data_IF_833915745879
#
_entry.id   IF_833915745879
#
_cell.length_a   1.000
_cell.length_b   1.000
_cell.length_c   1.000
_cell.angle_alpha   90.00
_cell.angle_beta   90.00
_cell.angle_gamma   90.00
#
_symmetry.space_group_name_H-M   'P 1'
#
loop_
_entity.id
_entity.type
_entity.pdbx_description
1 polymer ?
#
# COMPACT_ATOMS: atom_id res chain seq x y z
N UNK A 1 -10.38 5.04 5.87
CA UNK A 1 -9.71 3.87 6.68
C UNK A 1 -8.54 4.18 7.26
N UNK A 2 -8.98 3.40 8.93
CA UNK A 2 -7.50 4.09 9.82
C UNK A 2 -5.93 3.72 9.44
N UNK A 3 -5.04 4.26 9.87
CA UNK A 3 -3.67 3.85 9.71
C UNK A 3 -3.06 2.42 9.93
N UNK A 4 -3.78 2.05 10.83
CA UNK A 4 -3.26 0.66 11.36
C UNK A 4 -3.57 -0.35 10.25
N UNK A 5 -5.06 -0.03 9.40
CA UNK A 5 -5.48 -1.09 8.30
C UNK A 5 -4.95 -0.76 7.19
N UNK A 6 -3.98 0.97 6.89
CA UNK A 6 -3.64 0.60 5.72
C UNK A 6 -2.03 0.11 5.50
N UNK A 7 -1.18 0.38 7.19
CA UNK A 7 -0.27 -0.32 7.13
C UNK A 7 -0.15 -1.49 7.16
N UNK A 8 -0.95 -2.34 7.85
CA UNK A 8 -1.21 -3.84 8.01
C UNK A 8 -1.68 -4.56 6.27
N UNK A 9 -2.31 -3.52 5.79
CA UNK A 9 -2.23 -4.20 4.28
C UNK A 9 -1.66 -3.98 3.08
N UNK A 10 -0.61 -2.56 3.71
CA UNK A 10 0.62 -2.95 2.64
C UNK A 10 1.94 -3.71 2.91
N UNK A 11 1.99 -3.65 4.15
CA UNK A 11 2.74 -4.89 4.87
C UNK A 11 2.59 -6.20 4.95
N UNK A 12 1.17 -6.91 4.81
CA UNK A 12 1.24 -8.15 3.63
C UNK A 12 1.08 -8.16 2.45
N UNK A 13 0.82 -7.37 2.03
CA UNK A 13 1.55 -7.63 0.58
C UNK A 13 2.58 -7.54 0.03
N UNK A 14 3.68 -6.90 0.77
CA UNK A 14 5.09 -7.30 0.84
C UNK A 14 5.56 -8.29 1.17
N UNK A 15 4.69 -9.20 1.97
CA UNK A 15 5.25 -10.57 2.71
C UNK A 15 4.95 -11.72 1.43
N UNK A 16 3.41 -11.46 1.06
CA UNK A 16 2.51 -12.41 0.46
C UNK A 16 3.29 -12.01 -1.14
N UNK A 17 3.62 -11.16 -1.52
CA UNK A 17 4.03 -10.41 -2.80
C UNK A 17 5.92 -10.88 -2.52
N UNK A 18 6.81 -10.92 -1.91
CA UNK A 18 7.79 -10.78 -1.38
C UNK A 18 8.44 -9.92 -2.23
N UNK A 19 7.87 -8.79 -2.00
CA UNK A 19 8.19 -7.08 -2.77
C UNK A 19 8.64 -6.47 -2.13
N UNK A 20 9.28 -4.83 -2.98
CA UNK A 20 9.19 -3.78 -1.91
C UNK A 20 7.83 -3.40 -2.39
N UNK A 21 7.23 -2.91 -1.35
CA UNK A 21 5.93 -2.01 -1.51
C UNK A 21 6.44 -0.65 -0.97
N UNK A 22 5.91 0.39 -1.87
CA UNK A 22 5.90 1.38 -1.65
C UNK A 22 3.94 2.00 -1.22
N UNK A 23 4.19 2.65 -0.28
CA UNK A 23 2.63 2.64 0.91
C UNK A 23 2.83 3.98 0.36
N UNK A 24 2.66 4.94 -0.64
CA UNK A 24 2.57 6.68 -0.37
C UNK A 24 1.49 7.35 0.37
N UNK A 25 1.25 8.30 1.28
CA UNK A 25 -0.26 8.59 1.42
C UNK A 25 -0.12 10.30 1.43
N UNK A 26 -1.15 10.87 1.14
CA UNK A 26 -1.31 12.50 1.30
C UNK A 26 -1.52 13.11 2.56
N UNK A 27 -1.06 14.05 2.67
CA UNK A 27 -1.11 14.65 4.19
C UNK A 27 -2.16 15.76 3.38
N UNK A 28 -2.99 15.86 4.56
CA UNK A 28 -3.70 17.47 4.48
C UNK A 28 -3.64 18.33 5.26
N UNK A 29 -3.76 19.31 4.59
CA UNK A 29 -2.59 21.05 5.22
C UNK A 29 -3.87 21.45 5.57
N UNK A 30 -4.32 22.87 6.36
CA UNK A 30 -4.83 23.81 6.84
C UNK A 30 -5.31 24.59 5.89
N UNK A 31 -4.35 24.79 4.81
CA UNK A 31 -4.70 25.49 3.51
C UNK A 31 -5.85 24.67 2.49
N UNK A 32 -5.46 23.14 2.43
CA UNK A 32 -6.53 22.34 1.87
C UNK A 32 -7.97 22.88 2.96
N UNK A 33 -7.99 22.57 3.67
CA UNK A 33 -9.50 22.49 4.18
C UNK A 33 -9.77 23.85 4.33
N UNK A 34 -9.24 24.88 4.17
CA UNK A 34 -9.50 26.15 4.06
C UNK A 34 -10.46 26.38 2.73
N UNK A 35 -9.97 25.92 1.70
CA UNK A 35 -10.29 25.63 0.14
C UNK A 35 -11.02 24.78 -0.10
N UNK A 36 -11.56 23.35 0.47
CA UNK A 36 -12.13 22.24 0.66
C UNK A 36 -13.98 22.52 1.42
N UNK A 37 -13.69 22.85 2.57
CA UNK A 37 -14.34 22.84 3.38
C UNK A 37 -15.39 24.33 3.68
N UNK A 38 -16.82 24.33 3.00
CA UNK A 38 -17.39 25.31 2.82
C UNK A 38 -18.19 25.52 4.09
N UNK A 39 -18.00 24.69 4.59
CA UNK A 39 -19.49 24.94 5.42
C UNK A 39 -19.10 23.75 6.58
N UNK A 40 -19.49 23.98 8.21
CA UNK A 40 -18.88 23.20 9.54
C UNK A 40 -19.24 21.50 9.09
N UNK A 41 -19.80 21.15 8.43
CA UNK A 41 -20.21 19.55 7.89
C UNK A 41 -18.69 19.26 7.56
N UNK A 42 -18.34 19.99 6.51
CA UNK A 42 -17.43 19.33 5.47
C UNK A 42 -16.40 19.42 7.15
N UNK A 43 -15.77 20.57 7.49
CA UNK A 43 -14.73 20.65 8.63
C UNK A 43 -14.86 19.59 9.66
N UNK A 44 -15.93 19.18 10.15
CA UNK A 44 -15.73 17.96 10.91
C UNK A 44 -14.86 16.66 10.47
N UNK A 45 -15.42 16.94 9.09
CA UNK A 45 -15.26 15.32 8.58
C UNK A 45 -14.01 15.48 7.74
N UNK A 46 -13.10 16.55 7.68
CA UNK A 46 -12.04 16.83 7.31
C UNK A 46 -10.88 17.00 8.18
N UNK A 47 -10.23 16.28 8.18
CA UNK A 47 -9.37 16.81 9.81
C UNK A 47 -7.29 17.65 8.90
N UNK A 48 -6.95 18.01 9.92
CA UNK A 48 -5.49 18.56 8.68
C UNK A 48 -4.76 17.26 9.51
N UNK A 49 -3.50 16.69 8.27
CA UNK A 49 -3.02 15.50 8.94
C UNK A 49 -3.07 14.37 7.62
N UNK A 50 -2.64 13.27 7.95
CA UNK A 50 -3.31 11.93 7.74
C UNK A 50 -2.09 11.30 7.40
N UNK A 51 -0.78 11.82 6.95
CA UNK A 51 0.26 10.83 6.86
C UNK A 51 0.70 9.97 7.47
N UNK A 52 0.82 8.78 6.97
CA UNK A 52 1.30 7.56 7.16
C UNK A 52 1.98 6.95 6.05
N UNK A 53 2.49 7.50 5.54
CA UNK A 53 3.80 7.02 3.96
C UNK A 53 4.50 6.00 4.79
N UNK A 54 5.16 4.89 3.76
CA UNK A 54 6.01 4.04 4.81
C UNK A 54 6.47 3.23 3.49
N UNK A 55 7.83 2.46 3.10
CA UNK A 55 8.35 1.80 2.90
C UNK A 55 8.31 0.40 3.28
N UNK A 56 7.68 -0.78 2.73
CA UNK A 56 8.10 -1.95 3.10
C UNK A 56 9.19 -2.98 2.21
N UNK A 57 9.93 -3.64 2.93
CA UNK A 57 10.90 -4.52 1.83
C UNK A 57 9.98 -5.49 2.55
N UNK A 58 10.93 -6.51 1.24
CA UNK A 58 10.23 -8.44 1.02
C UNK A 58 9.50 -9.48 1.92
N UNK A 59 10.23 -8.96 3.28
CA UNK A 59 10.62 -9.43 4.34
C UNK A 59 8.97 -8.92 5.12
N UNK A 60 8.53 -7.64 5.24
CA UNK A 60 7.77 -6.91 5.78
C UNK A 60 8.04 -6.31 7.18
N UNK A 61 10.09 -5.81 6.54
CA UNK A 61 10.42 -5.01 7.41
C UNK A 61 9.99 -3.21 7.10
N UNK A 62 10.08 -2.79 7.63
CA UNK A 62 9.82 -1.37 7.23
C UNK A 62 10.85 -0.08 7.15
N UNK A 63 11.21 0.45 5.84
CA UNK A 63 12.63 0.51 5.29
C UNK A 63 12.64 2.33 5.78
N UNK A 64 11.74 2.79 6.09
CA UNK A 64 11.60 4.31 6.88
C UNK A 64 11.11 4.97 7.50
N UNK A 65 11.75 5.64 8.39
CA UNK A 65 11.39 6.22 10.02
C UNK A 65 10.11 7.06 9.22
N UNK A 66 8.93 6.23 9.56
CA UNK A 66 7.82 7.54 9.49
C UNK A 66 7.64 8.85 10.04
N UNK A 67 7.14 9.89 9.16
CA UNK A 67 6.78 11.15 9.38
C UNK A 67 5.99 11.80 10.47
N UNK A 68 5.75 12.38 11.23
CA UNK A 68 4.62 12.85 12.46
C UNK A 68 3.61 13.17 11.29
N UNK A 69 2.27 12.91 11.68
CA UNK A 69 0.85 12.92 10.63
C UNK A 69 0.63 14.24 10.28
N UNK A 70 1.50 15.20 10.76
CA UNK A 70 1.28 16.87 10.27
C UNK A 70 2.69 17.05 9.15
N UNK A 71 3.92 16.30 8.92
CA UNK A 71 4.80 16.74 8.15
C UNK A 71 4.49 16.49 7.03
N UNK A 72 5.28 16.98 6.06
CA UNK A 72 5.18 16.99 4.31
C UNK A 72 6.66 16.58 4.63
N UNK A 73 6.80 15.70 3.83
CA UNK A 73 8.36 15.19 3.10
C UNK A 73 8.32 14.12 2.17
N UNK A 74 10.09 13.59 2.05
CA UNK A 74 9.84 12.72 1.45
C UNK A 74 10.54 11.31 2.04
N UNK A 75 10.35 9.96 1.74
CA UNK A 75 10.79 9.04 2.08
C UNK A 75 12.02 8.38 1.45
N UNK A 76 12.84 8.33 1.77
CA UNK A 76 13.73 7.58 0.44
C UNK A 76 14.92 6.45 1.48
N UNK A 77 14.53 4.95 0.33
CA UNK A 77 15.03 3.39 0.75
C UNK A 77 16.03 3.33 0.18
N UNK A 78 16.99 2.64 0.58
CA UNK A 78 17.61 1.77 -0.22
C UNK A 78 17.21 0.43 -0.72
N UNK A 79 17.17 -0.21 -1.60
CA UNK A 79 16.49 -1.47 -1.74
C UNK A 79 18.08 -2.65 -2.48
N UNK A 80 17.58 -3.68 -1.37
CA UNK A 80 18.42 -4.33 -1.94
C UNK A 80 18.00 -5.91 -2.57
N UNK A 81 17.93 -5.84 -3.79
CA UNK A 81 17.63 -6.87 -4.30
C UNK A 81 17.44 -8.30 -4.39
N UNK A 82 18.60 -8.87 -3.22
CA UNK A 82 19.23 -9.95 -3.08
C UNK A 82 17.93 -10.43 -2.07
N UNK A 83 17.17 -9.39 -1.08
CA UNK A 83 16.12 -9.34 -0.10
C UNK A 83 14.90 -10.29 -0.67
N UNK A 84 15.09 -10.30 -1.86
CA UNK A 84 13.51 -10.73 -3.09
C UNK A 84 13.77 -12.14 -2.64
N UNK A 85 15.66 -12.83 -2.94
CA UNK A 85 15.58 -14.17 -3.18
C UNK A 85 15.65 -14.98 -1.79
N UNK A 86 16.02 -13.82 -0.74
CA UNK A 86 15.61 -14.33 1.05
C UNK A 86 14.36 -14.75 0.81
N UNK A 87 13.62 -13.82 0.51
CA UNK A 87 12.01 -14.06 1.03
C UNK A 87 11.55 -15.02 0.10
N UNK A 88 12.10 -15.01 -0.66
CA UNK A 88 11.72 -16.30 -1.87
C UNK A 88 12.03 -17.71 -1.18
N UNK A 89 13.19 -17.95 -0.74
CA UNK A 89 13.84 -19.07 -0.54
C UNK A 89 13.30 -19.69 0.87
N UNK A 90 12.08 -18.80 1.65
CA UNK A 90 11.25 -19.02 2.96
C UNK A 90 9.79 -19.37 2.31
N UNK A 91 9.26 -18.81 1.77
CA UNK A 91 7.64 -18.81 1.29
C UNK A 91 7.27 -18.63 -0.47
N UNK A 92 7.84 -19.09 -1.35
CA UNK A 92 7.64 -18.76 -2.75
C UNK A 92 5.80 -19.57 -2.68
N UNK A 93 5.34 -18.37 -3.16
CA UNK A 93 3.60 -18.50 -3.12
C UNK A 93 3.16 -19.32 -4.81
N UNK A 94 3.95 -18.88 -5.15
CA UNK A 94 3.99 -19.01 -6.78
C UNK A 94 5.32 -20.43 -7.72
N UNK A 95 6.06 -20.48 -6.76
CA UNK A 95 7.04 -21.70 -6.34
C UNK A 95 7.17 -23.10 -5.74
N UNK A 96 7.95 -23.22 -4.69
CA UNK A 96 8.01 -24.56 -4.10
C UNK A 96 6.72 -24.36 -3.00
N UNK A 97 5.94 -23.32 -2.66
CA UNK A 97 4.61 -23.32 -1.60
C UNK A 97 3.79 -23.61 -2.32
N UNK A 98 3.49 -23.20 -3.83
CA UNK A 98 2.68 -23.72 -4.61
C UNK A 98 1.80 -25.01 -4.58
N UNK A 99 0.76 -25.47 -4.78
CA UNK A 99 0.03 -26.42 -5.01
C UNK A 99 -0.59 -26.47 -6.26
N UNK A 100 -0.54 -26.86 -7.87
CA UNK A 100 -0.98 -26.23 -9.00
C UNK A 100 -1.47 -27.78 -9.12
N UNK A 101 -1.21 -28.86 -8.10
CA UNK A 101 -2.11 -30.18 -8.31
C UNK A 101 -3.72 -30.04 -7.36
N UNK A 102 -3.92 -29.11 -6.81
CA UNK A 102 -4.69 -28.78 -6.19
C UNK A 102 -5.70 -27.61 -6.23
N UNK A 103 -4.88 -26.34 -6.90
CA UNK A 103 -5.72 -25.27 -7.14
C UNK A 103 -4.59 -24.84 -8.31
N UNK A 104 -5.35 -24.46 -9.39
CA UNK A 104 -4.36 -23.39 -10.89
C UNK A 104 -5.64 -22.33 -10.93
N UNK A 105 -5.03 -21.07 -11.13
CA UNK A 105 -5.48 -20.27 -11.77
C UNK A 105 -5.55 -19.33 -13.35
N UNK A 106 -6.98 -20.42 -13.75
CA UNK A 106 -7.30 -19.84 -15.41
C UNK A 106 -7.63 -18.33 -15.69
N UNK A 107 -6.62 -18.04 -16.14
CA UNK A 107 -6.79 -16.10 -16.31
C UNK A 107 -7.40 -15.88 -17.73
N UNK A 108 -8.32 -14.77 -17.96
CA UNK A 108 -8.84 -14.23 -19.39
C UNK A 108 -8.39 -13.05 -19.86
N UNK A 109 -7.53 -12.60 -20.11
CA UNK A 109 -7.06 -11.38 -20.65
C UNK A 109 -7.96 -10.56 -21.53
N UNK A 110 -9.02 -11.47 -21.90
CA UNK A 110 -10.24 -10.64 -22.93
C UNK A 110 -10.70 -9.18 -22.15
N UNK A 111 -11.28 -8.30 -22.31
CA UNK A 111 -11.48 -7.44 -21.95
C UNK A 111 -13.47 -7.48 -21.80
N UNK A 112 -13.83 -6.82 -20.73
CA UNK A 112 -14.66 -7.15 -19.72
C UNK A 112 -15.88 -6.49 -20.95
N UNK A 113 -17.40 -7.37 -21.33
CA UNK A 113 -17.87 -6.58 -22.11
C UNK A 113 -18.20 -5.09 -21.44
N UNK A 114 -18.28 -4.33 -22.07
CA UNK A 114 -19.15 -2.60 -21.87
C UNK A 114 -20.39 -3.05 -21.17
N UNK A 115 -20.69 -2.51 -20.23
CA UNK A 115 -22.36 -2.95 -19.52
C UNK A 115 -23.21 -2.25 -20.63
N UNK A 116 -24.14 -2.29 -21.40
CA UNK A 116 -24.58 -1.87 -21.96
C UNK A 116 -25.97 -1.07 -21.47
N UNK A 117 -25.73 0.21 -22.03
CA UNK A 117 -26.70 1.13 -21.23
C UNK A 117 -27.36 1.73 -22.30
N UNK A 118 -28.81 1.31 -22.50
CA UNK A 118 -29.56 1.92 -23.03
C UNK A 118 -30.02 3.16 -22.50
#
# INVERSE_FOLDING_TARGET
MSPEVNIALSRSYAVEGQCFVIAPCAIVSEQIIEQLCTDKTKRNLLKAGGDHACIFGPDGSQLTTPFSENEEGLLLATLDPASITFAKAIADPVGHYSRPDVTSLLFNPAANQSPVID
#
